data_IF_048182967001
#
_entry.id   IF_048182967001
#
_cell.length_a   1.000
_cell.length_b   1.000
_cell.length_c   1.000
_cell.angle_alpha   90.00
_cell.angle_beta   90.00
_cell.angle_gamma   90.00
#
_symmetry.space_group_name_H-M   'P 1'
#
loop_
_entity.id
_entity.type
_entity.pdbx_description
1 polymer ?
#
# COMPACT_ATOMS: atom_id res chain seq x y z
N UNK A 1 7.98 -5.32 2.80
CA UNK A 1 6.58 -6.22 2.77
C UNK A 1 5.21 -4.96 3.14
N UNK A 2 5.18 -4.82 2.08
CA UNK A 2 3.96 -3.87 2.21
C UNK A 2 2.40 -4.00 1.94
N UNK A 3 1.52 -2.43 2.13
CA UNK A 3 0.05 -2.89 2.00
C UNK A 3 -0.89 -3.90 1.92
N UNK A 4 -0.62 -5.12 1.29
CA UNK A 4 -0.98 -6.29 1.30
C UNK A 4 -1.24 -7.21 2.20
N UNK A 5 -0.63 -7.38 3.44
CA UNK A 5 -0.49 -8.11 4.61
C UNK A 5 -1.60 -7.23 5.64
N UNK A 6 -2.10 -6.31 5.72
CA UNK A 6 -2.35 -4.74 6.35
C UNK A 6 -3.97 -5.85 5.96
N UNK A 7 -4.44 -6.55 4.88
CA UNK A 7 -6.33 -6.64 4.99
C UNK A 7 -6.23 -8.14 5.35
N UNK A 8 -7.21 -8.86 6.00
CA UNK A 8 -7.30 -10.10 6.12
C UNK A 8 -8.40 -9.99 4.78
N UNK A 9 -7.83 -11.78 4.33
CA UNK A 9 -8.29 -12.67 3.59
C UNK A 9 -9.65 -13.15 3.99
N UNK A 10 -10.81 -13.24 3.09
CA UNK A 10 -12.18 -13.65 3.70
C UNK A 10 -11.39 -14.59 3.81
N UNK A 11 -12.65 -15.58 5.35
CA UNK A 11 -12.31 -16.90 5.37
C UNK A 11 -12.97 -17.99 4.56
N UNK A 12 -13.48 -17.40 4.03
CA UNK A 12 -14.34 -18.20 2.87
C UNK A 12 -13.52 -18.52 1.37
N UNK A 13 -12.15 -17.97 1.66
CA UNK A 13 -11.52 -17.73 0.35
C UNK A 13 -10.40 -18.48 0.72
N UNK A 14 -9.60 -18.52 2.21
CA UNK A 14 -8.25 -18.25 2.63
C UNK A 14 -7.90 -20.50 1.68
N UNK A 15 -8.56 -20.84 2.16
CA UNK A 15 -8.51 -22.47 1.25
C UNK A 15 -7.76 -22.30 -0.23
N UNK A 16 -7.93 -21.40 -1.39
CA UNK A 16 -7.42 -21.22 -2.22
C UNK A 16 -6.54 -20.75 -2.18
N UNK A 17 -5.39 -20.26 -1.13
CA UNK A 17 -4.38 -19.70 -0.88
C UNK A 17 -3.18 -20.67 -0.57
N UNK A 18 -3.88 -22.32 -0.14
CA UNK A 18 -3.32 -23.48 0.50
C UNK A 18 -1.70 -23.44 -0.18
N UNK A 19 -0.50 -23.77 0.47
CA UNK A 19 0.58 -24.07 0.20
C UNK A 19 0.89 -25.06 1.14
N UNK A 20 2.27 -26.13 0.62
CA UNK A 20 2.81 -27.09 1.22
C UNK A 20 4.00 -26.98 1.26
N UNK A 21 4.46 -27.15 3.36
CA UNK A 21 5.75 -27.12 3.49
C UNK A 21 5.91 -28.44 4.19
N UNK A 22 7.53 -28.66 4.53
CA UNK A 22 8.00 -30.10 5.52
C UNK A 22 7.45 -29.58 6.20
N UNK A 23 6.50 -29.10 7.22
CA UNK A 23 5.81 -29.17 8.23
C UNK A 23 4.17 -29.54 8.28
N UNK A 24 3.88 -29.11 7.02
CA UNK A 24 2.56 -29.65 6.38
C UNK A 24 1.87 -28.49 5.62
N UNK A 25 0.65 -28.64 5.74
CA UNK A 25 -0.15 -28.23 4.49
C UNK A 25 -0.30 -26.59 5.80
N UNK A 26 -0.11 -25.25 5.29
CA UNK A 26 -0.24 -23.96 5.21
C UNK A 26 -1.61 -23.39 4.21
N UNK A 27 -2.42 -22.11 4.83
CA UNK A 27 -3.12 -21.41 4.29
C UNK A 27 -2.75 -19.42 4.52
N UNK A 28 -2.47 -18.83 3.72
CA UNK A 28 -2.98 -17.12 4.20
C UNK A 28 -4.42 -17.05 5.08
N UNK A 29 -4.14 -16.09 5.65
CA UNK A 29 -5.40 -15.07 5.79
C UNK A 29 -4.97 -13.36 6.40
N UNK A 30 -4.40 -13.39 5.23
CA UNK A 30 -4.05 -12.08 4.74
C UNK A 30 -4.05 -11.89 3.34
N UNK A 31 -4.14 -11.02 2.83
CA UNK A 31 -3.65 -10.48 1.43
C UNK A 31 -2.46 -11.46 1.01
N UNK A 32 -2.09 -11.79 -0.39
CA UNK A 32 -0.64 -12.16 -0.85
C UNK A 32 -0.48 -10.77 -1.68
N UNK A 33 0.44 -10.33 -2.09
CA UNK A 33 1.26 -10.04 -3.37
C UNK A 33 0.85 -10.57 -4.46
N UNK A 34 0.12 -10.32 -5.54
CA UNK A 34 0.40 -11.19 -6.66
C UNK A 34 -1.76 -11.55 -6.95
N UNK A 35 -2.10 -12.19 -6.14
CA UNK A 35 -3.41 -12.82 -6.84
C UNK A 35 -4.62 -11.96 -7.32
N UNK A 36 -4.91 -12.57 -8.34
CA UNK A 36 -6.09 -11.96 -9.29
C UNK A 36 -6.51 -10.64 -8.69
N UNK A 37 -7.14 -10.68 -7.79
CA UNK A 37 -7.85 -9.50 -6.94
C UNK A 37 -7.55 -8.53 -5.96
N UNK A 38 -6.33 -9.22 -5.67
CA UNK A 38 -5.28 -8.34 -4.60
C UNK A 38 -4.86 -7.17 -5.00
N UNK A 39 -4.13 -6.94 -5.97
CA UNK A 39 -3.59 -5.80 -6.29
C UNK A 39 -5.21 -4.51 -6.68
N UNK A 40 -6.60 -4.86 -7.12
CA UNK A 40 -7.23 -4.07 -6.98
C UNK A 40 -7.64 -3.38 -5.41
N UNK A 41 -7.38 -4.84 -4.56
CA UNK A 41 -8.46 -4.62 -2.97
C UNK A 41 -7.25 -3.83 -2.48
N UNK A 42 -5.42 -3.64 -2.72
CA UNK A 42 -4.65 -3.14 -2.41
C UNK A 42 -5.05 -1.48 -2.47
N UNK A 43 -5.13 -1.45 -4.22
CA UNK A 43 -5.24 -0.02 -4.58
C UNK A 43 -6.14 0.78 -4.08
N UNK A 44 -7.61 -0.15 -3.70
CA UNK A 44 -8.75 0.73 -3.31
C UNK A 44 -8.15 1.00 -1.81
N UNK A 45 -8.02 0.33 -1.54
CA UNK A 45 -7.21 0.82 0.50
C UNK A 45 -5.95 1.77 0.54
N UNK A 46 -5.32 1.90 -0.94
CA UNK A 46 -4.29 2.83 -0.63
C UNK A 46 -4.74 3.98 -1.17
N UNK A 47 -5.61 4.05 -2.00
CA UNK A 47 -6.53 5.31 -2.56
C UNK A 47 -7.64 6.12 -1.51
N UNK A 48 -7.98 5.11 -0.59
CA UNK A 48 -9.02 5.61 0.54
C UNK A 48 -8.22 6.33 1.53
N UNK A 49 -7.20 5.83 1.60
CA UNK A 49 -6.02 6.38 2.95
C UNK A 49 -5.95 7.82 2.48
N UNK A 50 -5.42 8.25 1.70
CA UNK A 50 -4.97 9.55 1.14
C UNK A 50 -5.93 10.14 0.12
N UNK A 51 -6.83 10.03 0.59
CA UNK A 51 -7.84 9.90 -0.71
C UNK A 51 -8.25 11.81 -0.92
N UNK A 52 -8.20 13.02 0.01
CA UNK A 52 -7.89 13.95 0.30
C UNK A 52 -6.49 14.44 -0.43
N UNK A 53 -5.65 14.04 -0.60
CA UNK A 53 -4.74 14.84 -1.29
C UNK A 53 -4.16 14.13 -2.43
N UNK A 54 -5.24 13.43 -3.01
CA UNK A 54 -5.25 12.62 -4.23
C UNK A 54 -6.21 13.47 -5.25
N UNK A 55 -5.45 14.30 -6.36
CA UNK A 55 -4.31 13.69 -6.63
C UNK A 55 -3.29 14.75 -6.98
N UNK A 56 -3.57 15.93 -5.96
CA UNK A 56 -2.62 16.80 -5.93
C UNK A 56 -1.20 16.86 -5.79
N UNK A 57 -0.96 16.35 -4.08
CA UNK A 57 -0.15 15.87 -3.51
C UNK A 57 0.61 14.44 -3.77
N UNK A 58 -0.05 12.99 -3.59
CA UNK A 58 -0.28 11.87 -3.67
C UNK A 58 -0.62 11.48 -4.94
N UNK A 59 -0.34 10.32 -5.45
CA UNK A 59 -0.95 9.47 -6.69
C UNK A 59 -0.16 7.89 -6.34
N UNK A 60 -1.57 7.15 -6.20
CA UNK A 60 -1.38 5.87 -5.58
C UNK A 60 -1.06 5.34 -7.58
N UNK A 61 -0.45 3.83 -7.90
CA UNK A 61 -0.21 2.90 -8.81
C UNK A 61 0.05 1.86 -8.22
N UNK A 62 -0.40 0.97 -8.50
CA UNK A 62 -0.24 -0.13 -8.04
C UNK A 62 0.19 -0.78 -7.01
N UNK A 63 1.50 -1.10 -6.58
CA UNK A 63 2.44 -0.94 -5.75
C UNK A 63 2.92 -0.05 -4.66
N UNK A 64 3.17 1.07 -5.62
CA UNK A 64 3.54 2.35 -5.28
C UNK A 64 2.55 3.40 -4.80
N UNK A 65 3.01 4.67 -4.09
CA UNK A 65 2.35 5.79 -3.69
C UNK A 65 3.50 6.69 -4.00
N UNK A 66 3.46 7.12 -5.48
CA UNK A 66 4.03 8.55 -5.73
C UNK A 66 3.74 9.41 -4.50
N UNK A 67 4.53 10.78 -4.43
CA UNK A 67 4.84 11.78 -3.09
C UNK A 67 4.95 13.05 -4.35
N UNK A 68 4.27 14.04 -4.92
CA UNK A 68 4.96 15.05 -5.42
C UNK A 68 5.79 16.21 -4.07
N UNK A 69 6.51 16.38 -4.80
CA UNK A 69 7.62 17.20 -3.93
C UNK A 69 7.08 18.67 -3.91
N UNK A 70 7.46 19.69 -3.29
CA UNK A 70 7.51 20.97 -3.17
C UNK A 70 7.39 21.61 -5.01
N UNK A 71 6.33 22.78 -4.81
CA UNK A 71 5.79 23.29 -5.86
C UNK A 71 7.14 24.51 -6.33
N UNK A 72 7.47 24.64 -5.17
CA UNK A 72 8.91 25.76 -5.13
C UNK A 72 10.14 24.95 -4.16
N UNK A 73 11.26 25.62 -4.66
CA UNK A 73 12.38 25.19 -3.94
C UNK A 73 12.26 26.09 -2.55
N UNK A 74 11.16 26.82 -2.57
CA UNK A 74 11.23 28.09 -1.86
C UNK A 74 12.28 29.19 -1.70
N UNK A 75 13.13 29.22 -2.55
CA UNK A 75 14.20 30.17 -2.87
C UNK A 75 15.34 29.76 -1.92
N UNK A 76 15.55 28.33 -1.26
CA UNK A 76 16.33 28.53 0.17
C UNK A 76 16.14 28.92 1.21
N UNK A 77 14.79 28.96 0.94
CA UNK A 77 14.45 29.51 2.17
C UNK A 77 14.20 28.53 3.40
N UNK A 78 15.18 28.40 4.41
CA UNK A 78 14.48 27.72 5.65
C UNK A 78 13.33 27.30 6.69
N UNK A 79 12.38 26.29 6.32
CA UNK A 79 11.45 26.05 6.73
C UNK A 79 11.54 26.62 8.16
N UNK A 80 10.68 27.14 8.52
CA UNK A 80 10.80 27.57 10.37
C UNK A 80 10.02 26.17 11.00
N UNK A 81 9.20 25.15 10.42
CA UNK A 81 8.37 23.76 10.73
C UNK A 81 9.96 22.66 10.53
N UNK A 82 10.52 23.09 10.14
CA UNK A 82 11.68 21.75 9.62
C UNK A 82 13.48 22.62 9.52
N UNK A 83 13.58 23.13 10.17
CA UNK A 83 14.93 24.03 9.93
C UNK A 83 16.47 23.67 9.54
N UNK A 84 16.69 22.05 9.37
CA UNK A 84 17.39 20.99 9.25
C UNK A 84 17.63 20.37 8.27
N UNK A 85 16.72 20.46 7.19
CA UNK A 85 16.66 20.63 5.88
C UNK A 85 16.90 21.46 4.99
#
# INVERSE_FOLDING_TARGET
MGGYDKRELDVTTRHLTTFEIPLGRMQLTRLLQEPTNSVAVSQAQMTWIPQEEIPESVRIFIDDGGIKGPRSLYSQEILPENPSI
#
